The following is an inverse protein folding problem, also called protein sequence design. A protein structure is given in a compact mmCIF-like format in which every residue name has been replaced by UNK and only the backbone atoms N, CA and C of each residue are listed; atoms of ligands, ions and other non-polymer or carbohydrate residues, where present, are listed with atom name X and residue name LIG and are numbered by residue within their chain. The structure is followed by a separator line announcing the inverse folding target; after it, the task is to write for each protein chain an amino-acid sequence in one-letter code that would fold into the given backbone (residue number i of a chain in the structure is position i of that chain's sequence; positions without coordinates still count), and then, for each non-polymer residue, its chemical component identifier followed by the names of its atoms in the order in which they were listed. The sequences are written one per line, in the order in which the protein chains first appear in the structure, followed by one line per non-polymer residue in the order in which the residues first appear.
data_IF_376883894758
#
_entry.id   IF_376883894758
#
_cell.length_a   1.000
_cell.length_b   1.000
_cell.length_c   1.000
_cell.angle_alpha   90.00
_cell.angle_beta   90.00
_cell.angle_gamma   90.00
#
_symmetry.space_group_name_H-M   'P 1'
#
loop_
_entity.id
_entity.type
_entity.pdbx_description
1 polymer ?
#
# COMPACT_ATOMS: atom_id res chain seq x y z
N UNK A 1 0.17 -8.46 22.05
CA UNK A 1 0.38 -9.23 20.28
C UNK A 1 1.25 -8.16 19.52
N UNK A 2 2.48 -8.35 18.91
CA UNK A 2 3.03 -7.57 18.37
C UNK A 2 2.23 -6.83 16.93
N UNK A 3 2.79 -5.69 16.28
CA UNK A 3 2.66 -5.23 14.78
C UNK A 3 2.26 -6.37 14.42
N UNK A 4 3.52 -7.03 13.95
CA UNK A 4 3.67 -7.99 12.90
C UNK A 4 2.94 -9.28 13.14
N UNK A 5 2.65 -9.97 14.53
CA UNK A 5 1.16 -10.78 14.46
C UNK A 5 0.13 -10.20 13.99
N UNK A 6 -0.42 -8.90 14.05
CA UNK A 6 -1.70 -8.08 13.89
C UNK A 6 -1.53 -8.24 12.54
N UNK A 7 -0.50 -7.69 12.19
CA UNK A 7 -0.68 -7.38 10.50
C UNK A 7 -0.50 -8.93 9.75
N UNK A 8 -0.10 -10.18 10.06
CA UNK A 8 0.09 -11.61 9.58
C UNK A 8 -1.53 -12.01 9.63
N UNK A 9 -1.93 -11.72 11.61
CA UNK A 9 -3.68 -12.30 11.39
C UNK A 9 -4.34 -11.69 10.57
N UNK A 10 -4.40 -10.34 10.04
CA UNK A 10 -5.51 -9.62 9.24
C UNK A 10 -5.28 -10.01 7.93
N UNK A 11 -3.86 -10.08 7.32
CA UNK A 11 -3.58 -10.56 5.97
C UNK A 11 -4.41 -11.79 5.73
N UNK A 12 -4.08 -12.67 6.81
CA UNK A 12 -4.38 -13.72 6.78
C UNK A 12 -5.53 -14.11 7.06
N UNK A 13 -6.48 -13.20 7.25
CA UNK A 13 -7.94 -13.46 7.28
C UNK A 13 -8.34 -13.30 6.03
N UNK A 14 -7.78 -11.98 5.03
CA UNK A 14 -8.09 -11.11 4.04
C UNK A 14 -8.38 -12.38 3.11
N UNK A 15 -7.63 -12.93 2.37
CA UNK A 15 -8.03 -14.07 1.41
C UNK A 15 -9.03 -15.13 1.84
N UNK A 16 -9.59 -15.02 3.34
CA UNK A 16 -10.35 -15.94 3.49
C UNK A 16 -11.95 -15.40 3.23
N UNK A 17 -12.04 -14.35 3.86
CA UNK A 17 -12.92 -13.30 3.41
C UNK A 17 -13.38 -12.99 2.10
N UNK A 18 -12.60 -12.97 1.53
CA UNK A 18 -13.03 -13.00 -0.26
C UNK A 18 -13.76 -14.35 -0.80
N UNK A 19 -13.45 -15.91 -0.33
CA UNK A 19 -14.14 -16.66 -0.55
C UNK A 19 -15.33 -17.13 -0.07
N UNK A 20 -15.92 -16.25 0.76
CA UNK A 20 -17.39 -15.78 1.67
C UNK A 20 -18.40 -15.59 0.67
N UNK A 21 -19.22 -16.20 0.74
CA UNK A 21 -20.61 -15.80 -0.14
C UNK A 21 -21.66 -14.75 0.22
N UNK A 22 -21.63 -14.09 -0.43
CA UNK A 22 -23.17 -13.02 0.13
C UNK A 22 -23.84 -13.59 0.69
N UNK A 23 -24.52 -15.09 0.48
CA UNK A 23 -25.28 -15.74 1.52
C UNK A 23 -25.05 -16.02 3.24
N UNK A 24 -23.54 -16.31 3.25
CA UNK A 24 -23.28 -16.39 4.87
C UNK A 24 -22.96 -15.42 4.94
N UNK A 25 -22.90 -14.14 4.71
CA UNK A 25 -22.68 -12.62 5.72
C UNK A 25 -23.48 -12.49 6.24
N UNK A 26 -24.65 -12.37 5.87
CA UNK A 26 -25.77 -11.89 6.71
C UNK A 26 -26.52 -13.25 7.13
N UNK A 27 -26.09 -14.30 7.30
CA UNK A 27 -27.41 -15.50 7.55
C UNK A 27 -26.96 -15.73 9.14
N UNK A 28 -28.58 -16.07 9.65
CA UNK A 28 -28.95 -15.64 11.02
C UNK A 28 -28.50 -17.13 11.74
N UNK A 29 -28.21 -18.20 11.18
CA UNK A 29 -27.48 -19.13 11.29
C UNK A 29 -26.18 -18.86 12.34
N UNK A 30 -25.67 -17.85 11.87
CA UNK A 30 -24.29 -17.19 12.79
C UNK A 30 -24.65 -16.01 13.96
N UNK A 31 -25.94 -16.48 14.22
CA UNK A 31 -26.40 -14.64 15.04
C UNK A 31 -25.97 -15.68 16.50
N UNK A 32 -25.27 -14.59 17.61
CA UNK A 32 -25.17 -15.34 18.73
C UNK A 32 -25.42 -14.34 19.82
N UNK A 33 -26.35 -14.61 20.72
CA UNK A 33 -26.67 -13.73 22.03
C UNK A 33 -25.66 -12.98 22.91
N UNK A 34 -26.19 -11.79 23.65
CA UNK A 34 -27.19 -11.22 23.41
C UNK A 34 -27.14 -10.44 22.36
N UNK A 35 -26.58 -10.29 21.16
CA UNK A 35 -26.59 -9.40 20.41
C UNK A 35 -26.76 -9.99 19.00
N UNK A 36 -27.93 -10.69 18.78
CA UNK A 36 -27.67 -11.01 17.09
C UNK A 36 -27.71 -10.12 16.25
N UNK A 37 -27.75 -9.33 16.26
CA UNK A 37 -27.59 -8.12 15.27
C UNK A 37 -26.10 -7.95 15.02
N UNK A 38 -25.17 -8.28 16.00
CA UNK A 38 -23.93 -7.55 16.00
C UNK A 38 -22.97 -9.34 15.54
N UNK A 39 -23.26 -10.22 15.36
CA UNK A 39 -23.00 -11.66 15.80
C UNK A 39 -22.53 -12.34 14.66
N UNK A 40 -23.04 -11.80 13.47
CA UNK A 40 -22.95 -12.79 11.78
C UNK A 40 -21.59 -12.61 11.81
N UNK A 41 -21.34 -13.24 10.08
CA UNK A 41 -19.82 -13.06 9.44
C UNK A 41 -19.77 -11.19 9.24
N UNK A 42 -20.77 -11.11 8.46
CA UNK A 42 -20.53 -9.86 8.56
C UNK A 42 -20.14 -9.07 9.18
N UNK A 43 -20.58 -9.14 10.23
CA UNK A 43 -20.14 -7.98 11.73
C UNK A 43 -18.98 -8.51 12.19
N UNK A 44 -18.34 -9.47 11.86
CA UNK A 44 -17.45 -10.31 12.64
C UNK A 44 -16.02 -9.23 11.75
N UNK A 45 -15.95 -8.71 10.61
CA UNK A 45 -15.41 -8.03 9.41
C UNK A 45 -15.53 -7.02 10.01
N UNK A 46 -16.68 -5.96 10.22
CA UNK A 46 -16.68 -4.89 10.29
C UNK A 46 -16.72 -4.43 11.68
N UNK A 47 -16.23 -5.67 12.85
CA UNK A 47 -15.98 -5.35 14.51
C UNK A 47 -14.64 -5.27 14.13
N UNK A 48 -14.22 -6.70 13.32
CA UNK A 48 -12.50 -6.36 12.94
C UNK A 48 -12.08 -4.99 12.64
N UNK A 49 -12.32 -4.10 11.74
CA UNK A 49 -12.24 -2.71 11.24
C UNK A 49 -12.59 -2.24 12.67
N UNK A 50 -13.69 -2.09 13.14
CA UNK A 50 -14.10 -1.00 14.28
C UNK A 50 -12.51 -1.23 15.01
N UNK A 51 -12.16 -1.90 15.82
CA UNK A 51 -11.15 -2.68 16.57
C UNK A 51 -10.32 -1.85 16.15
N UNK A 52 -9.16 -2.34 14.83
CA UNK A 52 -8.11 -1.63 14.37
C UNK A 52 -8.61 0.05 14.15
N UNK A 53 -9.72 0.88 13.79
CA UNK A 53 -9.80 2.40 13.74
C UNK A 53 -9.40 2.51 15.38
N UNK A 54 -10.04 2.23 16.63
CA UNK A 54 -10.43 2.62 17.80
C UNK A 54 -8.85 2.00 18.23
N UNK A 55 -7.97 1.16 17.70
CA UNK A 55 -6.81 1.01 18.40
C UNK A 55 -5.72 2.24 17.32
N UNK A 56 -5.92 2.54 16.12
CA UNK A 56 -5.48 3.85 15.52
C UNK A 56 -5.71 5.06 16.48
N UNK A 57 -6.71 5.19 17.28
CA UNK A 57 -6.96 6.09 17.75
C UNK A 57 -6.07 6.41 18.92
N UNK A 58 -6.17 5.06 19.93
CA UNK A 58 -5.50 5.33 20.95
C UNK A 58 -3.84 5.17 20.71
N UNK A 59 -3.21 4.19 19.88
CA UNK A 59 -1.86 5.16 18.98
C UNK A 59 -1.22 6.34 18.68
N UNK A 60 -2.58 6.91 18.39
CA UNK A 60 -2.22 8.37 17.79
C UNK A 60 -1.95 9.32 19.04
N UNK A 61 -2.96 8.48 20.45
CA UNK A 61 -2.85 9.62 21.35
C UNK A 61 -1.67 9.38 22.54
N UNK A 62 -1.56 8.02 21.96
CA UNK A 62 -0.05 7.54 22.79
C UNK A 62 1.20 8.13 22.30
N UNK A 63 1.52 8.69 21.28
CA UNK A 63 2.00 8.84 20.74
C UNK A 63 2.04 10.88 21.00
N UNK A 64 1.23 10.95 20.54
CA UNK A 64 0.72 12.72 21.45
C UNK A 64 1.59 12.82 22.85
N UNK A 65 0.73 12.09 23.84
CA UNK A 65 1.21 11.59 25.08
C UNK A 65 3.23 11.99 25.21
N UNK A 66 3.24 10.59 24.41
CA UNK A 66 4.83 10.54 24.86
C UNK A 66 5.71 11.70 24.19
N UNK A 67 4.86 12.88 23.61
CA UNK A 67 5.99 13.97 23.04
C UNK A 67 6.42 13.33 21.63
N UNK A 68 5.98 12.56 20.63
CA UNK A 68 6.15 12.01 19.66
C UNK A 68 5.39 11.80 18.66
N UNK A 69 5.19 12.81 18.04
CA UNK A 69 3.97 12.87 17.14
C UNK A 69 4.56 12.52 15.78
N UNK A 70 3.77 12.45 14.75
CA UNK A 70 4.48 11.96 13.01
C UNK A 70 5.20 13.20 12.79
N UNK A 71 6.17 12.72 12.17
CA UNK A 71 6.96 14.03 11.62
C UNK A 71 6.12 14.43 10.06
N UNK A 72 6.53 15.41 9.27
CA UNK A 72 5.62 15.82 7.86
C UNK A 72 6.52 14.12 7.33
N UNK A 73 7.49 13.71 6.80
CA UNK A 73 7.90 12.73 6.38
C UNK A 73 7.43 11.44 6.62
N UNK A 74 7.22 10.67 8.39
CA UNK A 74 6.06 9.93 8.45
C UNK A 74 4.96 10.40 8.22
N UNK A 75 4.06 11.28 8.09
CA UNK A 75 2.62 11.44 7.74
C UNK A 75 2.59 11.10 6.59
N UNK A 76 3.01 11.31 5.69
CA UNK A 76 3.33 11.55 4.02
C UNK A 76 3.57 9.72 3.88
N UNK A 77 4.42 8.95 4.54
CA UNK A 77 5.03 7.84 4.47
C UNK A 77 3.50 6.83 4.56
N UNK A 78 3.05 7.35 6.13
CA UNK A 78 1.61 6.75 6.41
C UNK A 78 0.73 7.01 5.24
N UNK A 79 0.70 7.67 4.56
CA UNK A 79 -0.13 8.27 3.44
C UNK A 79 -0.53 7.75 2.43
N UNK A 80 0.98 7.42 1.99
CA UNK A 80 1.63 6.00 0.80
C UNK A 80 1.31 4.54 1.43
N UNK A 81 1.65 4.18 2.59
CA UNK A 81 1.21 3.41 3.30
C UNK A 81 -0.37 2.79 3.06
N UNK A 82 -1.21 3.64 3.55
CA UNK A 82 -2.32 3.61 2.78
C UNK A 82 -3.06 3.73 1.46
N UNK A 83 -2.19 4.06 0.46
CA UNK A 83 -2.26 3.78 -1.03
C UNK A 83 -1.81 2.22 -1.41
N UNK A 84 -0.68 1.46 -0.89
CA UNK A 84 0.12 0.64 -0.77
C UNK A 84 -1.40 -0.68 -0.30
N UNK A 85 -1.73 -0.62 0.91
CA UNK A 85 -2.85 -1.39 1.47
C UNK A 85 -4.02 -1.10 0.62
N UNK A 86 -4.70 -0.33 0.20
CA UNK A 86 -5.45 -0.38 -1.02
C UNK A 86 -5.34 -1.08 -2.32
N UNK A 87 -3.96 -0.81 -2.55
CA UNK A 87 -3.61 -1.00 -4.51
C UNK A 87 -3.46 -3.26 -3.71
N UNK A 88 -2.70 -3.63 -2.57
CA UNK A 88 -2.78 -5.30 -1.98
C UNK A 88 -4.33 -5.14 -2.38
N UNK A 89 -5.52 -4.63 -1.34
CA UNK A 89 -6.72 -4.94 -1.24
C UNK A 89 -7.59 -5.29 -2.78
N UNK A 90 -6.92 -4.48 -4.11
CA UNK A 90 -7.33 -4.97 -5.34
C UNK A 90 -7.05 -5.87 -5.84
N UNK A 91 -5.86 -6.29 -5.58
CA UNK A 91 -4.75 -7.25 -6.56
C UNK A 91 -5.39 -8.48 -5.68
N UNK A 92 -6.07 -8.79 -4.38
CA UNK A 92 -6.40 -9.67 -4.12
C UNK A 92 -7.75 -10.08 -4.63
N UNK A 93 -8.06 -9.47 -5.66
CA UNK A 93 -9.55 -9.85 -6.47
C UNK A 93 -9.04 -10.90 -7.64
N UNK A 94 -7.35 -10.92 -8.29
CA UNK A 94 -7.19 -11.23 -9.49
C UNK A 94 -6.80 -12.42 -9.21
N UNK A 95 -7.15 -13.80 -10.01
CA UNK A 95 -6.68 -14.94 -10.09
C UNK A 95 -5.47 -14.64 -10.92
N UNK A 96 -5.39 -16.27 -10.92
CA UNK A 96 -3.43 -16.21 -11.77
C UNK A 96 -4.47 -16.02 -13.31
N UNK A 97 -5.41 -15.95 -13.98
CA UNK A 97 -6.05 -15.77 -15.24
C UNK A 97 -6.08 -14.82 -15.34
N UNK A 98 -6.95 -13.99 -14.82
CA UNK A 98 -6.70 -12.78 -14.88
C UNK A 98 -5.96 -11.62 -14.63
N UNK A 99 -5.23 -12.03 -13.76
CA UNK A 99 -3.85 -11.42 -13.40
C UNK A 99 -3.07 -11.12 -14.20
N UNK A 100 -3.05 -11.82 -15.67
CA UNK A 100 -2.33 -11.61 -16.63
C UNK A 100 -3.22 -11.52 -17.65
N UNK A 101 -4.27 -11.30 -17.61
CA UNK A 101 -5.13 -11.06 -18.88
C UNK A 101 -5.50 -9.13 -19.02
N UNK A 102 -5.02 -8.67 -20.72
CA UNK A 102 -5.32 -7.87 -20.56
C UNK A 102 -7.22 -7.22 -20.37
N UNK A 103 -7.53 -6.49 -19.47
CA UNK A 103 -8.72 -6.48 -19.28
C UNK A 103 -9.67 -5.68 -21.24
N UNK A 104 -8.92 -5.00 -21.87
CA UNK A 104 -9.63 -4.58 -22.80
C UNK A 104 -7.98 -4.20 -24.09
N UNK A 105 -8.64 -3.80 -25.75
CA UNK A 105 -7.86 -3.50 -26.12
C UNK A 105 -6.49 -2.13 -26.03
N UNK A 106 -5.82 -2.68 -25.52
CA UNK A 106 -4.46 -1.18 -25.41
C UNK A 106 -4.45 -1.12 -24.01
N UNK A 107 -5.04 -1.61 -22.87
CA UNK A 107 -4.90 -1.34 -21.49
C UNK A 107 -3.95 -2.67 -20.81
N UNK A 108 -3.65 -1.93 -19.68
CA UNK A 108 -2.59 -2.73 -19.11
C UNK A 108 -3.04 -4.17 -18.26
N UNK A 109 -2.31 -5.02 -18.22
CA UNK A 109 -2.79 -6.34 -17.52
C UNK A 109 -2.51 -5.50 -16.12
N UNK A 110 -2.67 -6.60 -14.89
CA UNK A 110 -2.43 -6.07 -13.46
C UNK A 110 -1.11 -6.59 -13.36
N UNK A 111 -0.17 -7.38 -13.77
CA UNK A 111 0.69 -7.94 -13.78
C UNK A 111 1.83 -6.69 -14.13
N UNK A 112 1.62 -5.82 -15.53
CA UNK A 112 2.06 -4.86 -15.50
C UNK A 112 2.09 -3.69 -15.16
N UNK A 113 0.35 -3.30 -14.47
CA UNK A 113 0.57 -2.80 -13.49
C UNK A 113 1.82 -2.59 -12.50
N UNK A 114 1.63 -3.88 -11.49
CA UNK A 114 2.23 -3.95 -10.55
C UNK A 114 3.74 -4.15 -11.10
N UNK A 115 4.52 -4.27 -12.07
CA UNK A 115 5.51 -4.06 -12.85
C UNK A 115 5.94 -2.57 -12.94
N UNK A 116 5.01 -1.97 -13.04
CA UNK A 116 5.15 -0.20 -13.76
C UNK A 116 5.57 0.08 -12.05
N UNK A 117 4.46 -0.02 -10.96
CA UNK A 117 4.67 0.20 -9.99
C UNK A 117 5.53 0.66 -9.48
N UNK A 118 6.50 -0.61 -9.38
CA UNK A 118 7.10 -0.99 -8.61
C UNK A 118 8.76 -0.65 -8.69
N UNK A 119 8.21 -0.43 -10.70
CA UNK A 119 9.59 0.26 -11.52
C UNK A 119 9.54 1.87 -10.61
N UNK A 120 8.57 2.16 -10.77
CA UNK A 120 8.13 4.20 -10.51
C UNK A 120 8.88 4.47 -8.79
N UNK A 121 8.29 3.12 -8.27
CA UNK A 121 8.78 3.70 -7.30
C UNK A 121 10.14 3.45 -6.69
N UNK A 122 10.60 2.55 -7.13
CA UNK A 122 12.05 2.61 -7.29
C UNK A 122 12.74 3.60 -7.59
N UNK A 123 12.62 4.18 -8.99
CA UNK A 123 13.30 5.56 -9.70
C UNK A 123 13.00 6.89 -8.30
N UNK A 124 11.60 7.06 -8.05
CA UNK A 124 11.26 8.23 -7.14
C UNK A 124 12.46 7.61 -5.96
N UNK A 125 12.66 6.59 -4.88
CA UNK A 125 13.16 6.18 -3.92
C UNK A 125 14.51 6.59 -4.10
N UNK A 126 15.09 6.04 -5.67
CA UNK A 126 16.85 6.45 -6.21
C UNK A 126 16.70 7.75 -6.16
N UNK A 127 15.75 9.02 -6.65
CA UNK A 127 16.21 10.27 -6.44
C UNK A 127 16.11 10.97 -5.44
N UNK A 128 15.43 10.19 -4.37
CA UNK A 128 15.52 10.81 -2.96
C UNK A 128 16.59 10.55 -2.66
N UNK A 129 17.59 9.38 -2.53
CA UNK A 129 18.66 8.80 -1.99
C UNK A 129 19.61 9.64 -3.03
N UNK A 130 19.80 9.94 -3.95
CA UNK A 130 20.54 10.86 -4.52
C UNK A 130 20.71 11.89 -3.74
N UNK A 131 19.80 12.95 -3.79
CA UNK A 131 19.26 13.85 -3.38
C UNK A 131 20.05 14.20 -1.76
N UNK A 132 19.88 13.31 -0.82
CA UNK A 132 20.58 13.11 0.77
C UNK A 132 22.05 12.59 0.55
N UNK A 133 22.50 12.04 -0.51
CA UNK A 133 23.94 11.03 -0.49
C UNK A 133 24.77 11.69 -1.31
N UNK A 134 24.36 12.61 -2.54
CA UNK A 134 25.43 13.10 -3.73
C UNK A 134 25.33 14.33 -3.39
N UNK A 135 26.56 15.54 -3.34
CA UNK A 135 26.78 16.73 -2.67
C UNK A 135 26.53 17.33 -4.70
N UNK A 136 26.03 16.45 -5.53
CA UNK A 136 26.01 17.41 -6.94
C UNK A 136 24.79 16.04 -7.60
N UNK A 137 23.67 16.62 -6.58
CA UNK A 137 22.86 15.64 -7.44
C UNK A 137 21.79 15.51 -9.08
N UNK A 138 21.83 15.00 -9.46
CA UNK A 138 21.44 15.39 -10.83
C UNK A 138 20.79 13.62 -11.22
N UNK A 139 20.06 13.66 -12.95
CA UNK A 139 19.11 12.39 -13.35
C UNK A 139 19.98 11.77 -13.35
N UNK A 140 19.69 10.24 -12.79
CA UNK A 140 20.19 9.25 -12.83
C UNK A 140 19.47 8.59 -13.93
N UNK A 141 20.39 7.47 -14.70
CA UNK A 141 20.24 6.77 -15.59
C UNK A 141 19.95 5.05 -14.67
N UNK A 142 19.01 4.29 -15.69
CA UNK A 142 18.31 2.92 -15.05
C UNK A 142 19.36 2.48 -14.62
N UNK A 143 20.67 2.31 -14.78
CA UNK A 143 21.47 1.28 -14.24
C UNK A 143 21.86 2.09 -13.15
N UNK A 144 22.08 3.31 -12.72
CA UNK A 144 22.94 4.01 -11.85
C UNK A 144 21.31 3.67 -10.67
N UNK A 145 20.02 3.89 -11.03
CA UNK A 145 18.81 3.61 -10.31
C UNK A 145 18.97 2.74 -9.11
N UNK A 146 19.37 1.08 -10.61
CA UNK A 146 19.47 -0.16 -9.71
C UNK A 146 20.80 -0.16 -8.97
N UNK A 147 21.81 0.47 -9.27
CA UNK A 147 23.00 0.06 -8.56
C UNK A 147 22.92 1.07 -6.96
N UNK A 148 22.15 2.51 -7.15
CA UNK A 148 21.78 2.80 -5.88
C UNK A 148 21.02 2.24 -5.21
N UNK A 149 19.82 1.84 -5.68
CA UNK A 149 18.73 1.20 -4.56
C UNK A 149 18.82 -0.54 -4.84
N UNK A 150 19.94 -1.46 -5.39
CA UNK A 150 19.99 -3.10 -5.58
C UNK A 150 18.50 -3.10 -5.94
N UNK A 151 17.75 -2.91 -7.07
CA UNK A 151 16.84 -3.11 -7.28
C UNK A 151 17.42 -3.54 -8.76
N UNK A 152 16.83 -4.85 -9.68
CA UNK A 152 16.95 -4.78 -10.91
C UNK A 152 16.95 -3.42 -12.01
N UNK A 153 17.72 -3.67 -12.65
CA UNK A 153 17.63 -2.01 -14.10
C UNK A 153 16.29 -2.36 -14.49
N UNK A 154 15.69 -3.54 -15.38
CA UNK A 154 14.77 -4.22 -15.71
C UNK A 154 13.91 -4.44 -14.72
N UNK A 155 12.35 -4.16 -14.64
CA UNK A 155 11.51 -4.41 -13.98
C UNK A 155 10.32 -5.32 -14.97
N UNK A 156 10.33 -6.39 -14.98
CA UNK A 156 9.61 -7.35 -15.97
C UNK A 156 8.28 -7.65 -15.06
N UNK A 157 6.94 -7.73 -15.73
CA UNK A 157 5.83 -8.17 -15.40
C UNK A 157 6.13 -9.64 -14.85
N UNK A 158 5.44 -9.74 -13.65
CA UNK A 158 5.96 -11.15 -12.78
C UNK A 158 4.83 -12.37 -13.59
N UNK A 159 4.99 -13.58 -13.94
CA UNK A 159 4.37 -14.65 -14.01
C UNK A 159 2.98 -14.86 -13.19
N UNK A 160 3.33 -14.77 -11.78
CA UNK A 160 2.45 -14.79 -10.93
C UNK A 160 2.62 -13.69 -9.64
N UNK A 161 1.09 -13.55 -9.44
CA UNK A 161 1.09 -12.50 -8.87
C UNK A 161 1.62 -12.47 -7.18
N UNK A 162 1.65 -13.59 -6.22
CA UNK A 162 2.27 -13.64 -5.35
C UNK A 162 3.91 -13.40 -5.35
N UNK A 163 4.69 -13.80 -6.21
CA UNK A 163 5.88 -13.64 -6.57
C UNK A 163 5.79 -11.96 -7.29
N UNK A 164 5.46 -11.32 -7.78
CA UNK A 164 5.33 -10.04 -8.29
C UNK A 164 4.91 -9.09 -6.81
N UNK A 165 4.18 -9.29 -6.13
CA UNK A 165 3.74 -8.64 -4.89
C UNK A 165 4.64 -8.98 -3.97
N UNK A 166 5.38 -10.19 -3.66
CA UNK A 166 6.57 -10.10 -2.79
C UNK A 166 7.73 -8.88 -3.53
N UNK A 167 7.83 -8.89 -4.26
CA UNK A 167 9.07 -8.40 -4.65
C UNK A 167 8.46 -6.42 -4.65
N UNK A 168 7.38 -6.15 -4.93
CA UNK A 168 6.85 -5.32 -4.96
C UNK A 168 6.90 -4.38 -2.80
N UNK A 169 6.35 -5.51 -2.18
CA UNK A 169 6.43 -5.28 -1.07
C UNK A 169 7.54 -5.14 0.00
N UNK A 170 8.57 -5.93 -0.50
CA UNK A 170 9.89 -5.99 0.12
C UNK A 170 10.84 -4.34 -0.10
N UNK A 171 10.29 -3.90 -1.51
CA UNK A 171 10.69 -2.61 -1.43
C UNK A 171 10.13 -1.50 -1.12
N UNK A 172 8.82 -1.74 -0.60
CA UNK A 172 7.99 -0.76 0.13
C UNK A 172 8.47 -0.59 1.63
N UNK A 173 8.41 -1.59 1.92
CA UNK A 173 9.28 -1.89 3.21
C UNK A 173 10.55 -1.31 3.21
N UNK A 174 11.44 -1.38 2.82
CA UNK A 174 12.79 -0.71 2.70
C UNK A 174 12.12 0.87 2.64
N UNK A 175 11.36 1.18 2.00
CA UNK A 175 11.44 2.68 1.53
C UNK A 175 10.80 3.24 2.78
N UNK A 176 10.31 2.50 3.24
CA UNK A 176 9.50 2.77 4.58
C UNK A 176 10.18 3.32 6.03
N UNK A 177 11.13 2.05 5.98
CA UNK A 177 12.20 2.23 6.77
C UNK A 177 13.24 3.10 6.60
N UNK A 178 13.80 3.31 5.29
CA UNK A 178 15.01 4.62 5.40
C UNK A 178 14.46 5.69 5.24
N UNK A 179 13.23 6.07 4.66
CA UNK A 179 13.07 7.57 4.50
C UNK A 179 11.86 8.00 5.48
N UNK A 180 11.87 7.35 6.81
CA UNK A 180 10.93 7.33 8.01
C UNK A 180 11.57 8.45 8.99
N UNK A 181 13.46 8.45 8.97
CA UNK A 181 13.94 9.44 9.44
C UNK A 181 14.38 10.80 8.69
N UNK A 182 13.83 11.27 7.40
CA UNK A 182 13.58 12.23 6.61
C UNK A 182 13.27 13.44 7.90
N UNK A 183 14.34 14.66 7.47
CA UNK A 183 14.00 15.97 8.51
C UNK A 183 13.24 16.46 7.29
N UNK A 184 12.99 17.96 8.33
CA UNK A 184 11.65 19.02 7.07
C UNK A 184 12.81 19.31 6.75
N UNK A 185 14.17 19.94 6.65
CA UNK A 185 15.20 20.66 6.05
C UNK A 185 15.28 19.63 4.69
N UNK A 186 15.52 18.10 4.76
CA UNK A 186 15.51 17.39 3.49
C UNK A 186 14.16 17.70 2.77
N UNK A 187 13.38 17.56 3.56
CA UNK A 187 11.60 17.27 2.48
C UNK A 187 11.89 18.87 1.52
N UNK A 188 12.56 19.86 1.79
CA UNK A 188 12.34 20.91 1.13
C UNK A 188 13.63 21.07 -0.18
N UNK A 189 14.84 20.08 -0.18
CA UNK A 189 15.74 19.73 -1.27
C UNK A 189 14.99 19.25 -2.30
N UNK A 190 16.12 20.16 -3.54
CA UNK A 190 15.19 19.74 -4.88
C UNK A 190 15.81 18.32 -5.31
N UNK A 191 15.25 17.58 -5.78
CA UNK A 191 15.14 16.17 -5.68
C UNK A 191 14.99 15.93 -7.89
N UNK A 192 16.08 15.87 -7.91
CA UNK A 192 16.30 16.14 -9.79
C UNK A 192 15.43 14.13 -10.29
N UNK A 193 14.99 15.01 -11.49
CA UNK A 193 14.38 13.48 -12.00
C UNK A 193 14.63 13.88 -13.22
N UNK A 194 13.68 13.49 -14.33
CA UNK A 194 13.52 13.70 -15.95
C UNK A 194 12.87 15.18 -16.05
N UNK A 195 12.26 15.38 -15.06
CA UNK A 195 11.19 17.19 -14.90
C UNK A 195 12.58 18.27 -15.11
N UNK A 196 12.06 19.07 -15.85
CA UNK A 196 13.32 20.37 -15.60
C UNK A 196 13.05 21.14 -14.71
N UNK A 197 14.14 21.88 -14.57
CA UNK A 197 14.54 22.98 -13.14
C UNK A 197 13.77 23.90 -13.65
N UNK A 198 13.17 24.81 -11.98
CA UNK A 198 13.15 23.85 -10.77
C UNK A 198 12.81 22.77 -10.52
N UNK A 199 13.71 21.41 -9.78
CA UNK A 199 13.11 20.26 -9.77
C UNK A 199 11.98 20.63 -8.40
N UNK A 200 11.54 19.07 -8.31
CA UNK A 200 10.54 19.53 -7.50
C UNK A 200 10.97 18.49 -6.15
N UNK A 201 10.88 18.75 -5.27
CA UNK A 201 11.12 18.50 -3.68
C UNK A 201 11.44 17.41 -2.94
N UNK A 202 11.58 16.68 -2.12
CA UNK A 202 11.68 15.69 -1.66
C UNK A 202 10.21 15.56 -1.02
N UNK A 203 10.11 16.14 -0.50
CA UNK A 203 8.36 16.54 0.34
C UNK A 203 7.20 16.00 -0.92
N UNK A 204 7.32 16.81 -2.37
CA UNK A 204 7.34 16.48 -3.30
C UNK A 204 6.98 14.68 -3.46
N UNK A 205 8.14 14.37 -3.81
CA UNK A 205 8.38 12.76 -4.39
C UNK A 205 8.01 11.91 -3.09
N UNK A 206 7.32 12.97 -2.41
CA UNK A 206 7.08 11.71 -0.99
C UNK A 206 5.23 11.61 -1.46
N UNK A 207 4.76 12.31 -1.57
CA UNK A 207 3.45 12.77 -1.64
C UNK A 207 3.07 11.78 -3.46
N UNK A 208 4.23 12.18 -4.43
CA UNK A 208 4.30 11.08 -5.46
C UNK A 208 3.63 9.89 -5.44
N UNK A 209 4.67 9.19 -4.29
CA UNK A 209 4.16 7.66 -4.00
C UNK A 209 2.76 7.70 -3.71
N UNK A 210 2.27 8.18 -2.73
CA UNK A 210 0.98 7.99 -2.64
C UNK A 210 0.08 8.35 -3.75
N UNK A 211 -0.14 9.54 -4.54
CA UNK A 211 -0.72 9.70 -5.73
C UNK A 211 -0.60 8.81 -6.93
N UNK A 212 0.72 8.25 -7.36
CA UNK A 212 0.77 7.59 -8.32
C UNK A 212 0.49 6.05 -8.15
N UNK A 213 0.43 5.71 -6.92
CA UNK A 213 0.02 4.61 -6.31
C UNK A 213 -1.34 4.54 -6.51
N UNK A 214 -2.41 5.69 -6.09
CA UNK A 214 -3.44 5.39 -6.11
C UNK A 214 -4.14 5.86 -7.54
N UNK A 215 -3.43 5.99 -8.59
CA UNK A 215 -3.77 6.10 -10.17
C UNK A 215 -3.57 4.92 -10.62
N UNK A 216 -2.65 3.82 -10.44
CA UNK A 216 -2.82 2.70 -11.10
C UNK A 216 -3.53 1.67 -10.20
N UNK A 217 -4.10 2.03 -8.43
CA UNK A 217 -5.03 1.33 -7.95
C UNK A 217 -6.74 1.62 -8.86
N UNK A 218 -6.66 3.29 -9.38
CA UNK A 218 -7.96 3.13 -9.99
C UNK A 218 -7.66 2.20 -11.55
N UNK A 219 -6.51 2.52 -12.11
CA UNK A 219 -6.70 1.41 -13.28
C UNK A 219 -6.59 0.12 -12.96
N UNK A 220 -6.17 -1.02 -11.97
CA UNK A 220 -6.80 -1.82 -11.13
C UNK A 220 -8.43 -2.35 -11.14
N UNK A 221 -9.12 -1.07 -10.35
CA UNK A 221 -10.68 -1.01 -10.32
C UNK A 221 -11.21 -1.09 -11.53
N UNK A 222 -10.86 -0.13 -12.50
CA UNK A 222 -11.22 -0.60 -14.04
C UNK A 222 -11.19 -1.67 -14.46
N UNK A 223 -9.90 -2.46 -14.32
CA UNK A 223 -9.59 -4.08 -14.99
C UNK A 223 -10.65 -4.84 -14.21
N UNK A 224 -10.97 -4.86 -13.44
CA UNK A 224 -12.01 -5.62 -12.44
C UNK A 224 -13.66 -5.50 -13.36
N UNK A 225 -13.59 -4.35 -13.25
CA UNK A 225 -15.30 -4.00 -14.43
C UNK A 225 -14.80 -4.57 -15.33
N UNK A 226 -14.19 -4.22 -16.27
CA UNK A 226 -13.68 -4.53 -17.71
C UNK A 226 -13.59 -6.02 -18.39
N UNK A 227 -13.36 -6.70 -17.00
CA UNK A 227 -12.65 -8.16 -16.94
C UNK A 227 -14.08 -8.86 -16.41
N UNK A 228 -15.09 -7.98 -16.21
CA UNK A 228 -16.77 -8.93 -15.67
C UNK A 228 -16.62 -9.46 -13.84
N UNK A 229 -15.14 -8.98 -13.43
CA UNK A 229 -14.85 -9.66 -12.01
C UNK A 229 -15.84 -8.64 -10.89
N UNK A 230 -17.40 -9.51 -10.86
CA UNK A 230 -17.96 -8.08 -9.96
C UNK A 230 -17.55 -8.19 -8.41
N UNK A 231 -17.35 -7.12 -8.01
CA UNK A 231 -17.36 -6.81 -6.90
C UNK A 231 -18.47 -7.27 -5.58
N UNK A 232 -17.92 -8.53 -4.63
CA UNK A 232 -19.34 -8.68 -3.78
C UNK A 232 -18.79 -8.21 -2.74
N UNK A 233 -19.33 -8.08 -1.48
CA UNK A 233 -19.63 -7.72 -0.54
C UNK A 233 -18.08 -7.90 0.44
N UNK A 234 -17.50 -9.20 0.56
CA UNK A 234 -16.76 -9.52 1.01
C UNK A 234 -15.36 -8.77 0.79
N UNK A 235 -15.35 -8.19 -0.78
CA UNK A 235 -14.16 -7.71 -1.48
C UNK A 235 -14.71 -6.57 -0.98
N UNK A 236 -15.83 -5.66 -0.42
CA UNK A 236 -16.22 -4.48 0.24
C UNK A 236 -14.90 -4.17 1.71
N UNK A 237 -15.91 -5.57 2.49
CA UNK A 237 -15.27 -5.43 3.70
C UNK A 237 -13.85 -5.53 4.04
N UNK A 238 -13.62 -6.08 3.13
CA UNK A 238 -11.95 -6.39 2.98
C UNK A 238 -11.29 -5.20 2.66
N UNK A 239 -11.14 -4.59 2.00
CA UNK A 239 -10.54 -3.52 1.38
C UNK A 239 -11.02 -1.97 2.33
N UNK A 240 -12.09 -2.24 3.60
CA UNK A 240 -12.22 -1.12 4.25
C UNK A 240 -11.40 -1.77 5.61
N UNK A 241 -11.56 -2.75 6.04
CA UNK A 241 -10.28 -4.00 7.18
C UNK A 241 -8.59 -3.31 6.52
N UNK A 242 -8.52 -3.32 5.45
CA UNK A 242 -7.30 -3.22 5.23
C UNK A 242 -6.71 -1.97 5.08
N UNK A 243 -7.88 -1.02 4.94
CA UNK A 243 -7.11 0.48 4.95
C UNK A 243 -7.23 1.03 6.85
N UNK A 244 -8.18 0.37 7.58
CA UNK A 244 -8.08 0.34 8.91
C UNK A 244 -6.70 -0.28 9.47
N UNK A 245 -6.43 -0.95 8.89
CA UNK A 245 -5.03 -2.05 8.80
C UNK A 245 -3.63 -1.01 8.81
N UNK A 246 -4.05 -0.24 7.66
CA UNK A 246 -2.89 0.62 7.11
C UNK A 246 -2.80 1.79 8.10
N UNK A 247 -3.75 2.40 8.64
CA UNK A 247 -4.11 3.51 9.55
C UNK A 247 -2.96 3.07 11.02
N UNK A 248 -3.32 2.05 11.31
CA UNK A 248 -2.37 1.09 12.67
C UNK A 248 -1.20 1.07 11.95
N UNK A 249 -0.85 0.77 11.00
CA UNK A 249 0.19 0.55 10.55
C UNK A 249 1.71 1.82 10.38
N UNK A 250 0.70 2.73 10.02
CA UNK A 250 1.42 4.20 9.68
C UNK A 250 1.43 5.09 11.03
N UNK A 251 1.36 4.70 12.10
CA UNK A 251 1.11 5.00 13.40
C UNK A 251 2.39 4.49 13.58
N UNK A 252 3.10 3.37 13.38
CA UNK A 252 4.02 2.52 13.86
C UNK A 252 5.40 3.47 13.22
N UNK A 253 5.04 4.16 11.51
CA UNK A 253 6.36 4.31 10.73
C UNK A 253 7.08 5.15 12.32
N UNK A 254 8.33 4.95 12.12
CA UNK A 254 9.34 5.63 13.30
C UNK A 254 9.38 5.70 14.12
N UNK A 255 8.51 4.20 14.98
CA UNK A 255 8.85 4.04 16.42
C UNK A 255 9.60 3.01 16.31
N UNK A 256 10.56 2.85 16.94
CA UNK A 256 11.99 2.24 17.28
C UNK A 256 11.59 0.82 18.27
#
# INVERSE_FOLDING_TARGET
MSLDSLVSAVRGFAPAALQIDEIILNNPAWHYEPYPAYSDVRYALLHTTLELRQLAVQLHAARQQAGAPLTPAQYALAQHHAAFRDFEALLLAFDAEHFSAEPAQGEWSAAVILAHVRQVERNFYAAILNTIRNPAPGFLSDEEVATLTGEPADIVPATELAAGWAAFARLHARLQAELAALTDAQLTMPSPYWEPEPWPTIGFRLHRFESHLREHTNQLEKSLAMLGIKRNEGQMLVRQMMAALAEVEGLHIGVA
#
